data_IF_086289472992
#
_entry.id   IF_086289472992
#
_cell.length_a   1.000
_cell.length_b   1.000
_cell.length_c   1.000
_cell.angle_alpha   90.00
_cell.angle_beta   90.00
_cell.angle_gamma   90.00
#
_symmetry.space_group_name_H-M   'P 1'
#
loop_
_entity.id
_entity.type
_entity.pdbx_description
1 polymer ?
#
# COMPACT_ATOMS: atom_id res chain seq x y z
N UNK A 1 1.84 -6.91 -42.70
CA UNK A 1 0.50 -7.47 -41.34
C UNK A 1 1.21 -7.93 -40.44
N UNK A 2 2.09 -7.11 -39.48
CA UNK A 2 2.38 -7.59 -38.42
C UNK A 2 1.91 -8.38 -37.64
N UNK A 3 1.99 -10.27 -37.00
CA UNK A 3 0.70 -10.93 -36.41
C UNK A 3 1.19 -10.05 -35.26
N UNK A 4 -0.51 -10.41 -34.73
CA UNK A 4 -0.97 -9.71 -33.34
C UNK A 4 -0.19 -10.49 -31.99
N UNK A 5 0.46 -10.37 -31.33
CA UNK A 5 0.81 -11.16 -30.21
C UNK A 5 0.05 -11.68 -29.51
N UNK A 6 -0.23 -13.44 -29.32
CA UNK A 6 -1.26 -14.10 -28.87
C UNK A 6 -1.05 -14.57 -27.26
N UNK A 7 0.07 -14.52 -26.89
CA UNK A 7 0.43 -14.07 -25.15
C UNK A 7 1.74 -13.33 -24.79
N UNK A 8 1.60 -13.59 -23.72
CA UNK A 8 2.07 -12.25 -23.01
C UNK A 8 3.80 -12.05 -23.27
N UNK A 9 4.29 -13.44 -23.48
CA UNK A 9 5.88 -13.65 -23.53
C UNK A 9 6.12 -13.11 -25.52
N UNK A 10 5.44 -13.46 -26.11
CA UNK A 10 5.26 -12.93 -27.50
C UNK A 10 5.47 -11.56 -27.69
N UNK A 11 4.14 -10.59 -26.94
CA UNK A 11 3.88 -9.54 -26.69
C UNK A 11 5.00 -8.32 -26.26
N UNK A 12 5.59 -8.99 -24.78
CA UNK A 12 6.81 -8.58 -24.65
C UNK A 12 8.37 -8.88 -25.12
N UNK A 13 8.47 -9.59 -26.19
CA UNK A 13 9.68 -9.59 -27.05
C UNK A 13 9.20 -8.72 -28.32
N UNK A 14 7.96 -8.28 -28.51
CA UNK A 14 7.73 -7.72 -30.13
C UNK A 14 7.71 -6.25 -29.56
N UNK A 15 7.72 -5.52 -28.10
CA UNK A 15 7.68 -4.32 -27.44
C UNK A 15 6.07 -3.52 -27.71
N UNK A 16 4.99 -4.72 -27.41
CA UNK A 16 3.68 -4.35 -28.01
C UNK A 16 3.25 -4.21 -26.35
N UNK A 17 3.34 -2.73 -25.61
CA UNK A 17 2.70 -2.67 -24.07
C UNK A 17 0.93 -2.54 -24.67
N UNK A 18 0.57 -2.26 -25.50
CA UNK A 18 -0.73 -2.66 -25.69
C UNK A 18 -1.44 -3.50 -25.50
N UNK A 19 -0.69 -4.60 -26.24
CA UNK A 19 -1.14 -5.85 -26.17
C UNK A 19 -1.28 -6.87 -25.58
N UNK A 20 0.30 -6.22 -24.37
CA UNK A 20 0.49 -6.95 -22.78
C UNK A 20 -0.93 -6.72 -21.80
N UNK A 21 -1.36 -5.31 -21.96
CA UNK A 21 -2.44 -4.50 -21.30
C UNK A 21 -3.59 -5.65 -21.90
N UNK A 22 -4.26 -6.21 -22.66
CA UNK A 22 -4.97 -6.54 -23.30
C UNK A 22 -4.96 -7.84 -22.63
N UNK A 23 -3.96 -8.57 -22.59
CA UNK A 23 -3.86 -10.28 -22.17
C UNK A 23 -3.79 -10.32 -20.94
N UNK A 24 -2.80 -9.24 -19.70
CA UNK A 24 -3.03 -9.39 -18.96
C UNK A 24 -4.59 -8.85 -18.20
N UNK A 25 -5.34 -8.42 -18.66
CA UNK A 25 -6.59 -8.02 -18.19
C UNK A 25 -7.70 -9.30 -19.25
N UNK A 26 -7.46 -9.98 -20.20
CA UNK A 26 -8.23 -11.33 -20.40
C UNK A 26 -7.48 -12.33 -19.64
N UNK A 27 -6.57 -12.36 -19.24
CA UNK A 27 -5.86 -13.64 -17.90
C UNK A 27 -6.57 -13.61 -16.78
N UNK A 28 -7.52 -12.71 -16.14
CA UNK A 28 -8.49 -12.19 -15.22
C UNK A 28 -7.19 -11.61 -14.29
N UNK A 29 -7.85 -10.48 -13.75
CA UNK A 29 -7.31 -9.61 -12.90
C UNK A 29 -8.06 -9.49 -12.00
N UNK A 30 -7.87 -9.31 -10.52
CA UNK A 30 -8.76 -8.59 -9.02
C UNK A 30 -9.96 -8.15 -9.21
N UNK A 31 -10.16 -7.33 -10.53
CA UNK A 31 -11.67 -6.84 -10.94
C UNK A 31 -11.81 -6.90 -12.25
N UNK A 32 -10.60 -7.97 -13.11
CA UNK A 32 -10.97 -8.19 -14.58
C UNK A 32 -10.80 -6.84 -16.08
N UNK A 33 -10.57 -5.35 -15.27
CA UNK A 33 -10.43 -4.59 -15.65
C UNK A 33 -8.65 -4.12 -15.64
N UNK A 34 -8.02 -2.84 -16.22
CA UNK A 34 -6.44 -3.05 -16.43
C UNK A 34 -6.66 -1.79 -15.10
N UNK A 35 -7.18 -1.23 -15.17
CA UNK A 35 -7.51 -0.28 -13.55
C UNK A 35 -8.40 -0.46 -12.45
N UNK A 36 -7.32 -0.32 -11.42
CA UNK A 36 -8.10 -0.55 -10.15
C UNK A 36 -9.68 0.14 -9.79
N UNK A 37 -10.32 -0.87 -9.11
CA UNK A 37 -11.85 -0.04 -8.91
C UNK A 37 -11.46 1.78 -8.43
N UNK A 38 -10.37 1.79 -7.54
CA UNK A 38 -10.16 3.02 -7.14
C UNK A 38 -8.78 2.95 -7.57
N UNK A 39 -8.56 4.89 -7.30
CA UNK A 39 -6.78 5.28 -7.63
C UNK A 39 -6.93 6.25 -6.34
N UNK A 40 -6.24 6.19 -5.51
CA UNK A 40 -5.61 7.23 -4.91
C UNK A 40 -4.22 7.54 -4.87
N UNK A 41 -3.76 9.07 -5.49
CA UNK A 41 -2.51 9.65 -6.20
C UNK A 41 -1.97 9.72 -4.35
N UNK A 42 -0.74 8.93 -4.10
CA UNK A 42 -0.17 8.96 -2.83
C UNK A 42 1.32 9.94 -3.38
N UNK A 43 0.85 10.89 -3.75
CA UNK A 43 2.04 11.49 -4.20
C UNK A 43 2.31 12.49 -2.42
N UNK A 44 3.68 13.27 -2.39
CA UNK A 44 4.25 13.76 -1.43
C UNK A 44 2.93 15.29 -0.79
N UNK A 45 2.58 15.71 -1.81
CA UNK A 45 0.99 16.91 -1.96
C UNK A 45 -0.22 16.10 -1.15
N UNK A 46 -0.59 15.19 -1.54
CA UNK A 46 -1.33 14.07 -0.94
C UNK A 46 -1.23 13.69 0.31
N UNK A 47 0.50 13.60 0.83
CA UNK A 47 0.47 13.00 2.09
C UNK A 47 0.49 14.06 3.08
N UNK A 48 1.11 15.78 2.38
CA UNK A 48 1.24 16.62 3.12
C UNK A 48 -0.15 17.19 3.80
N UNK A 49 -1.15 16.77 2.68
CA UNK A 49 -2.67 17.25 3.03
C UNK A 49 -2.98 16.02 4.57
N UNK A 50 -2.74 14.92 4.25
CA UNK A 50 -3.26 13.81 5.40
C UNK A 50 -2.12 14.49 6.96
N UNK A 51 -0.94 15.13 6.77
CA UNK A 51 0.06 16.00 7.58
C UNK A 51 -0.63 16.96 8.52
N UNK A 52 -1.13 17.75 7.37
CA UNK A 52 -1.57 19.20 7.13
C UNK A 52 -2.93 19.23 8.47
N UNK A 53 -3.62 18.32 8.93
CA UNK A 53 -4.93 17.99 9.15
C UNK A 53 -4.40 18.50 11.10
N UNK A 54 -3.60 19.31 11.33
CA UNK A 54 -3.27 20.23 12.41
C UNK A 54 -4.72 20.69 12.87
N UNK A 55 -4.77 21.07 13.82
CA UNK A 55 -5.98 21.35 14.69
C UNK A 55 -6.04 22.83 14.25
N UNK A 56 -7.38 23.34 13.76
CA UNK A 56 -8.27 24.20 13.96
C UNK A 56 -8.09 24.98 15.39
N UNK A 57 -6.88 25.33 16.31
CA UNK A 57 -7.17 25.82 17.79
C UNK A 57 -8.04 26.85 17.67
N UNK A 58 -9.58 26.52 17.64
CA UNK A 58 -9.95 27.83 18.57
C UNK A 58 -9.68 28.54 19.43
N UNK A 59 -8.62 29.28 19.93
CA UNK A 59 -8.19 29.59 20.47
C UNK A 59 -9.30 30.63 20.87
N UNK A 60 -10.15 30.10 21.73
CA UNK A 60 -11.07 30.71 22.25
C UNK A 60 -10.61 31.20 23.38
N UNK A 61 -9.46 32.32 23.72
CA UNK A 61 -9.19 33.10 24.66
C UNK A 61 -9.80 34.49 24.09
N UNK A 62 -11.08 34.93 24.96
CA UNK A 62 -11.19 36.39 24.96
C UNK A 62 -10.20 37.32 25.95
N UNK A 63 -9.93 37.64 24.85
CA UNK A 63 -9.18 39.36 25.78
C UNK A 63 -8.29 40.14 24.25
N UNK A 64 -8.92 40.87 23.40
CA UNK A 64 -8.43 42.33 23.21
C UNK A 64 -9.68 43.10 22.54
N UNK A 65 -10.67 43.47 22.40
CA UNK A 65 -10.91 44.87 21.97
C UNK A 65 -10.52 45.32 20.77
N UNK A 66 -10.86 45.50 19.59
CA UNK A 66 -10.53 45.64 18.57
C UNK A 66 -10.84 45.60 17.61
N UNK A 67 -11.64 46.67 16.67
CA UNK A 67 -12.56 46.71 15.60
C UNK A 67 -11.89 46.76 14.42
N UNK A 68 -12.37 45.33 13.68
CA UNK A 68 -12.20 45.11 11.98
C UNK A 68 -12.97 44.19 11.55
N UNK A 69 -14.03 44.57 10.92
CA UNK A 69 -14.66 44.24 9.74
C UNK A 69 -15.49 43.37 9.15
N UNK A 70 -16.66 42.73 9.29
CA UNK A 70 -17.24 42.20 8.38
C UNK A 70 -16.47 41.72 7.00
N UNK A 71 -15.89 40.13 7.07
CA UNK A 71 -16.00 39.17 6.28
C UNK A 71 -16.47 37.71 6.22
N UNK A 72 -17.50 37.57 6.06
CA UNK A 72 -17.56 35.84 5.37
C UNK A 72 -17.27 35.19 6.18
N UNK A 73 -18.56 34.36 6.99
CA UNK A 73 -18.47 33.06 7.31
C UNK A 73 -18.95 32.64 5.80
N UNK A 74 -18.11 31.33 4.88
CA UNK A 74 -18.18 30.72 4.50
C UNK A 74 -17.39 29.64 4.92
N UNK A 75 -18.37 28.29 5.47
CA UNK A 75 -18.04 26.78 5.74
C UNK A 75 -16.96 26.39 5.04
N UNK A 76 -15.91 25.77 5.71
CA UNK A 76 -15.24 24.78 4.90
C UNK A 76 -15.12 24.63 3.63
N UNK A 77 -14.97 24.82 2.75
CA UNK A 77 -14.88 24.28 1.57
C UNK A 77 -14.53 23.25 1.05
N UNK A 78 -15.55 22.01 0.67
CA UNK A 78 -15.83 20.71 -0.10
C UNK A 78 -14.57 20.12 -0.83
N UNK A 79 -13.26 20.96 -0.80
CA UNK A 79 -12.36 20.65 -1.58
C UNK A 79 -11.30 20.21 -1.00
N UNK A 80 -11.02 20.04 0.13
CA UNK A 80 -9.89 19.43 0.70
C UNK A 80 -9.65 17.95 1.17
N UNK A 81 -11.20 17.38 0.81
CA UNK A 81 -11.31 15.88 0.55
C UNK A 81 -10.33 15.02 -0.17
N UNK A 82 -9.51 14.09 0.20
CA UNK A 82 -8.42 13.47 -0.69
C UNK A 82 -9.17 12.38 -1.67
N UNK A 83 -10.52 12.31 -0.93
CA UNK A 83 -11.59 11.44 -1.61
C UNK A 83 -13.01 11.66 -1.48
N UNK A 84 -14.19 12.22 -2.85
CA UNK A 84 -14.87 12.88 -2.37
C UNK A 84 -16.02 11.78 -1.65
N UNK A 85 -16.94 12.79 -1.20
CA UNK A 85 -17.95 11.69 -0.58
C UNK A 85 -18.61 10.39 -1.72
N UNK A 86 -18.90 10.90 -2.70
CA UNK A 86 -19.19 10.61 -3.92
C UNK A 86 -18.34 9.00 -4.54
N UNK A 87 -16.93 8.87 -4.17
CA UNK A 87 -16.17 7.94 -3.99
C UNK A 87 -16.44 6.83 -3.60
N UNK A 88 -16.99 7.23 -2.08
CA UNK A 88 -17.55 5.85 -1.45
C UNK A 88 -18.69 5.11 -1.98
N UNK A 89 -19.73 5.39 -2.52
CA UNK A 89 -21.01 5.04 -3.40
C UNK A 89 -20.36 4.87 -5.03
N UNK A 90 -19.56 5.49 -5.43
CA UNK A 90 -19.12 4.85 -6.60
C UNK A 90 -18.07 3.39 -6.56
N UNK A 91 -17.30 3.42 -5.24
CA UNK A 91 -16.69 1.72 -4.79
C UNK A 91 -17.36 1.39 -4.85
N UNK A 92 -19.02 0.94 -4.06
CA UNK A 92 -19.81 0.17 -3.71
C UNK A 92 -20.33 -0.18 -5.16
N UNK A 93 -20.57 0.74 -5.82
CA UNK A 93 -21.14 0.50 -7.61
C UNK A 93 -20.00 -0.26 -8.35
N UNK A 94 -18.64 0.13 -8.13
CA UNK A 94 -18.06 -0.43 -8.82
C UNK A 94 -17.27 -1.47 -8.86
N UNK A 95 -16.78 -2.09 -6.82
CA UNK A 95 -16.37 -3.65 -6.48
C UNK A 95 -17.61 -4.21 -6.19
N UNK A 96 -17.37 -5.29 -6.83
CA UNK A 96 -18.50 -6.85 -6.17
C UNK A 96 -18.63 -6.78 -5.11
N UNK A 97 -19.76 -7.39 -4.48
CA UNK A 97 -20.41 -7.48 -3.26
C UNK A 97 -19.37 -7.90 -2.65
N UNK A 98 -19.02 -9.65 -3.09
CA UNK A 98 -18.54 -10.61 -3.04
C UNK A 98 -16.84 -9.83 -2.61
N UNK A 99 -16.18 -8.96 -3.54
CA UNK A 99 -14.71 -8.47 -3.63
C UNK A 99 -14.91 -7.31 -2.42
N UNK A 100 -15.77 -6.82 -2.46
CA UNK A 100 -16.12 -6.23 -0.95
C UNK A 100 -16.10 -6.80 0.47
N UNK A 101 -16.91 -7.84 1.08
CA UNK A 101 -16.32 -8.70 1.58
C UNK A 101 -15.24 -9.03 1.70
N UNK A 102 -14.54 -9.85 0.85
CA UNK A 102 -12.80 -10.05 0.62
C UNK A 102 -12.16 -8.85 1.22
N UNK A 103 -12.64 -8.07 1.09
CA UNK A 103 -11.78 -6.88 1.56
C UNK A 103 -12.08 -6.32 3.13
N UNK A 104 -13.25 -6.45 3.26
CA UNK A 104 -13.89 -5.78 4.72
C UNK A 104 -12.97 -7.75 5.88
N UNK A 105 -12.66 -8.61 5.04
CA UNK A 105 -12.71 -9.85 5.71
C UNK A 105 -10.46 -9.96 5.70
N UNK A 106 -10.11 -8.98 4.96
CA UNK A 106 -8.45 -8.18 4.79
C UNK A 106 -8.02 -8.35 6.32
N UNK A 107 -7.02 -8.94 7.02
CA UNK A 107 -6.03 -8.76 8.24
C UNK A 107 -5.93 -7.44 8.73
N UNK A 108 -5.48 -7.21 7.88
CA UNK A 108 -4.81 -5.85 8.11
C UNK A 108 -5.51 -4.64 8.05
N UNK A 109 -6.65 -4.82 7.55
CA UNK A 109 -8.07 -3.77 7.64
C UNK A 109 -8.87 -4.57 8.63
N UNK A 110 -8.95 -5.33 9.19
CA UNK A 110 -9.16 -5.37 10.57
C UNK A 110 -8.66 -5.27 11.83
N UNK A 111 -7.52 -5.39 11.50
CA UNK A 111 -6.23 -4.82 12.23
C UNK A 111 -6.21 -3.39 12.89
N UNK A 112 -5.98 -2.54 11.62
CA UNK A 112 -6.21 -1.08 11.64
C UNK A 112 -8.15 -0.94 12.06
N UNK A 113 -8.71 -1.30 11.70
CA UNK A 113 -10.33 -0.94 12.22
C UNK A 113 -10.38 -1.38 13.91
N UNK A 114 -9.80 -2.62 14.49
CA UNK A 114 -9.73 -2.56 15.57
C UNK A 114 -8.91 -1.86 16.93
N UNK A 115 -7.35 -1.52 15.72
CA UNK A 115 -6.80 -0.55 16.35
C UNK A 115 -6.96 0.43 16.88
N UNK A 116 -8.20 1.65 15.79
CA UNK A 116 -8.62 2.61 15.74
C UNK A 116 -9.73 2.92 16.37
N UNK A 117 -10.61 2.18 16.11
CA UNK A 117 -11.64 1.91 16.14
C UNK A 117 -12.47 3.01 17.58
N UNK A 118 -12.91 4.27 17.56
CA UNK A 118 -13.20 4.72 18.46
C UNK A 118 -14.02 4.66 19.71
N UNK A 119 -15.54 3.57 19.69
CA UNK A 119 -16.02 2.88 20.32
C UNK A 119 -15.82 1.90 20.92
N UNK A 120 -14.90 1.71 21.72
CA UNK A 120 -14.54 0.26 22.37
C UNK A 120 -15.95 -0.26 23.72
N UNK A 121 -16.69 0.79 24.00
CA UNK A 121 -17.59 0.49 25.27
C UNK A 121 -18.59 -0.77 24.84
N UNK A 122 -18.93 -1.12 23.24
CA UNK A 122 -19.63 -2.16 23.33
C UNK A 122 -19.52 -3.34 23.25
N UNK A 123 -18.19 -3.76 23.47
CA UNK A 123 -17.30 -4.97 23.81
C UNK A 123 -17.04 -5.52 24.97
N UNK A 124 -17.52 -5.03 26.01
CA UNK A 124 -16.33 -5.46 27.46
C UNK A 124 -17.79 -5.52 28.16
N UNK A 125 -19.07 -5.44 27.60
CA UNK A 125 -20.50 -5.72 28.37
C UNK A 125 -21.40 -6.87 28.47
N UNK A 126 -20.79 -7.66 27.17
CA UNK A 126 -21.96 -8.95 27.05
C UNK A 126 -21.26 -10.51 27.80
N UNK A 127 -20.01 -10.00 28.87
CA UNK A 127 -20.00 -11.35 29.38
C UNK A 127 -20.34 -11.19 31.01
N UNK A 128 -20.91 -9.96 31.58
CA UNK A 128 -21.47 -10.38 33.02
C UNK A 128 -22.93 -10.21 32.99
N UNK A 129 -24.26 -10.42 32.05
CA UNK A 129 -24.85 -10.61 31.99
C UNK A 129 -25.83 -11.79 32.44
N UNK A 130 -25.35 -12.67 33.33
CA UNK A 130 -25.48 -14.11 33.62
C UNK A 130 -24.79 -14.15 34.58
N UNK A 131 -25.66 -13.48 35.95
CA UNK A 131 -25.98 -13.72 37.03
C UNK A 131 -26.48 -12.10 38.21
N UNK A 132 -28.15 -11.72 38.06
CA UNK A 132 -28.09 -11.42 39.21
C UNK A 132 -29.33 -11.09 39.57
N UNK A 133 -30.28 -11.96 39.40
CA UNK A 133 -31.91 -12.00 39.65
C UNK A 133 -32.17 -11.77 41.30
N UNK A 134 -31.96 -10.49 41.71
CA UNK A 134 -32.72 -9.52 42.74
C UNK A 134 -32.64 -7.95 42.59
N UNK A 135 -33.64 -7.43 42.70
CA UNK A 135 -33.92 -6.08 42.45
C UNK A 135 -33.22 -5.30 43.70
N UNK A 136 -33.05 -3.92 42.83
CA UNK A 136 -33.40 -2.82 43.18
C UNK A 136 -33.22 -1.69 42.58
N UNK A 137 -34.55 -0.97 42.01
CA UNK A 137 -34.68 -0.12 41.05
C UNK A 137 -33.76 1.37 41.00
N UNK A 138 -32.64 1.56 40.91
CA UNK A 138 -31.94 2.69 40.87
C UNK A 138 -31.40 2.43 39.65
N UNK A 139 -31.65 4.19 39.35
CA UNK A 139 -31.84 4.69 37.80
C UNK A 139 -30.05 4.20 37.00
N UNK A 140 -30.68 3.44 35.93
CA UNK A 140 -29.78 2.86 34.90
C UNK A 140 -29.82 4.41 33.75
N UNK A 141 -29.46 5.37 34.27
CA UNK A 141 -28.65 6.50 33.68
C UNK A 141 -27.78 5.65 32.73
N UNK A 142 -28.45 5.81 30.93
CA UNK A 142 -27.95 5.72 30.53
C UNK A 142 -26.58 6.72 29.93
N UNK A 143 -25.36 5.75 29.56
CA UNK A 143 -24.11 6.11 30.03
C UNK A 143 -23.90 6.94 28.58
N UNK A 144 -24.74 6.98 27.38
CA UNK A 144 -24.71 7.72 26.25
C UNK A 144 -24.88 9.57 26.95
N UNK A 145 -26.24 9.05 28.34
CA UNK A 145 -26.21 10.73 28.10
C UNK A 145 -24.94 11.65 29.19
N UNK A 146 -24.06 11.10 28.54
CA UNK A 146 -22.31 11.63 29.19
C UNK A 146 -21.53 12.93 28.59
N UNK A 147 -21.92 12.96 27.35
CA UNK A 147 -21.57 14.32 26.56
C UNK A 147 -22.64 15.51 26.77
N UNK A 148 -22.25 16.85 26.83
CA UNK A 148 -23.25 17.85 26.15
C UNK A 148 -23.52 18.09 24.98
N UNK A 149 -24.57 17.96 24.35
CA UNK A 149 -25.14 18.92 22.85
C UNK A 149 -23.83 18.70 21.48
N UNK A 150 -23.03 20.09 22.30
CA UNK A 150 -21.73 20.56 21.72
C UNK A 150 -20.90 18.99 21.51
N UNK A 151 -20.25 18.75 22.60
CA UNK A 151 -19.26 17.24 22.73
C UNK A 151 -19.86 16.30 21.85
N UNK A 152 -21.11 15.69 22.03
CA UNK A 152 -21.60 14.92 20.76
C UNK A 152 -21.68 15.19 19.50
N UNK A 153 -22.26 16.58 19.16
CA UNK A 153 -21.91 17.14 17.49
C UNK A 153 -20.29 16.52 17.42
N UNK A 154 -19.32 16.90 18.05
CA UNK A 154 -18.20 16.79 18.13
C UNK A 154 -17.75 15.42 17.75
N UNK A 155 -18.19 14.14 18.68
CA UNK A 155 -17.87 13.30 18.49
C UNK A 155 -18.41 12.58 17.01
N UNK A 156 -19.33 12.77 17.04
CA UNK A 156 -19.83 12.57 15.44
C UNK A 156 -18.86 12.71 14.53
N UNK A 157 -18.60 14.10 13.86
CA UNK A 157 -17.70 14.78 13.68
C UNK A 157 -16.23 13.96 13.33
N UNK A 158 -16.07 13.65 14.20
CA UNK A 158 -14.93 12.63 14.65
C UNK A 158 -14.98 11.05 14.05
N UNK A 159 -16.34 10.65 14.54
CA UNK A 159 -16.53 9.27 14.21
C UNK A 159 -17.50 8.73 11.97
N UNK A 160 -17.78 9.90 11.62
CA UNK A 160 -17.83 10.62 10.30
C UNK A 160 -16.19 10.71 9.43
N UNK A 161 -15.57 11.29 10.24
CA UNK A 161 -14.11 11.40 9.71
C UNK A 161 -13.39 10.26 9.55
N UNK A 162 -13.94 9.62 10.73
CA UNK A 162 -12.58 7.87 10.74
C UNK A 162 -13.17 7.09 9.95
N UNK A 163 -14.71 7.59 9.24
CA UNK A 163 -15.19 6.44 8.66
C UNK A 163 -14.29 6.91 7.21
N UNK A 164 -14.38 8.04 7.28
CA UNK A 164 -13.44 8.60 5.74
C UNK A 164 -12.42 7.76 5.66
N UNK A 165 -11.59 8.32 6.34
CA UNK A 165 -10.02 7.33 6.92
C UNK A 165 -9.75 5.95 6.46
N UNK A 166 -11.11 4.91 7.25
CA UNK A 166 -11.04 3.68 6.63
C UNK A 166 -11.45 3.89 5.20
N UNK A 167 -12.37 4.23 4.42
CA UNK A 167 -12.57 4.65 2.95
C UNK A 167 -11.56 4.48 2.29
N UNK A 168 -10.93 5.74 2.74
CA UNK A 168 -9.36 5.87 1.85
C UNK A 168 -8.35 4.37 2.45
N UNK A 169 -8.30 4.04 3.14
CA UNK A 169 -7.47 2.60 3.67
C UNK A 169 -7.99 1.72 2.94
N UNK A 170 -9.47 1.35 3.09
CA UNK A 170 -10.28 0.23 1.90
C UNK A 170 -9.71 0.32 0.54
N UNK A 171 -9.45 1.93 -0.17
CA UNK A 171 -9.29 2.04 -1.41
C UNK A 171 -7.73 1.42 -1.79
N UNK A 172 -6.88 2.43 -0.76
CA UNK A 172 -5.41 1.73 -1.07
C UNK A 172 -5.10 0.21 -1.05
N UNK A 173 -5.86 -0.74 -0.26
CA UNK A 173 -6.02 -1.67 -0.35
C UNK A 173 -6.20 -2.66 -1.44
N UNK A 174 -7.77 -2.16 -1.83
CA UNK A 174 -7.54 -2.61 -3.51
C UNK A 174 -6.64 -2.23 -4.34
N UNK A 175 -6.29 -1.45 -4.53
CA UNK A 175 -5.45 -1.03 -5.15
C UNK A 175 -4.16 -1.76 -5.06
N UNK A 176 -3.64 -2.13 -3.88
CA UNK A 176 -2.92 -3.23 -4.00
C UNK A 176 -2.61 -4.63 -3.75
N UNK A 177 -3.82 -4.98 -3.63
CA UNK A 177 -4.32 -6.35 -4.56
C UNK A 177 -4.75 -6.46 -6.17
N UNK A 178 -5.00 -5.03 -6.59
CA UNK A 178 -4.70 -5.15 -7.83
C UNK A 178 -3.50 -5.41 -8.82
N UNK A 179 -2.42 -4.63 -8.23
CA UNK A 179 -1.26 -4.59 -8.65
C UNK A 179 -0.50 -5.96 -8.48
N UNK A 180 -1.25 -6.59 -7.19
CA UNK A 180 -0.12 -7.71 -6.47
C UNK A 180 -0.78 -8.85 -7.72
N UNK A 181 -2.10 -8.90 -8.46
CA UNK A 181 -2.63 -9.87 -8.81
C UNK A 181 -1.69 -9.48 -10.38
N UNK A 182 -2.21 -8.33 -11.31
CA UNK A 182 -1.10 -8.21 -12.00
C UNK A 182 0.77 -8.76 -12.28
N UNK A 183 0.93 -8.19 -11.00
CA UNK A 183 2.20 -8.81 -10.67
C UNK A 183 2.66 -10.42 -10.74
N UNK A 184 1.38 -11.23 -10.03
CA UNK A 184 1.56 -12.62 -9.89
C UNK A 184 1.07 -13.22 -11.40
N UNK A 185 0.62 -12.49 -12.29
CA UNK A 185 0.51 -12.76 -13.78
C UNK A 185 1.60 -12.49 -14.27
N UNK A 186 2.41 -11.18 -14.31
CA UNK A 186 3.58 -10.69 -14.80
C UNK A 186 4.91 -11.72 -14.69
N UNK A 187 4.39 -12.62 -13.92
CA UNK A 187 5.77 -13.53 -13.05
C UNK A 187 5.69 -14.81 -13.34
N UNK A 188 4.82 -15.10 -14.14
CA UNK A 188 4.71 -16.58 -15.16
C UNK A 188 5.54 -17.13 -15.71
N UNK A 189 6.26 -17.93 -15.94
CA UNK A 189 7.73 -18.85 -17.20
C UNK A 189 6.97 -19.30 -18.12
N UNK A 190 7.22 -18.55 -19.13
CA UNK A 190 6.51 -19.25 -20.28
C UNK A 190 7.73 -19.33 -22.14
N UNK A 191 7.42 -20.42 -22.37
CA UNK A 191 8.25 -20.43 -24.10
C UNK A 191 7.67 -19.30 -25.09
N UNK A 192 8.49 -18.62 -25.88
CA UNK A 192 8.12 -17.41 -26.73
C UNK A 192 7.24 -18.18 -27.96
N UNK A 193 6.01 -17.90 -28.23
CA UNK A 193 5.03 -18.68 -29.26
C UNK A 193 4.93 -17.73 -29.97
N UNK A 194 6.03 -17.96 -31.39
CA UNK A 194 5.96 -17.27 -32.70
C UNK A 194 5.35 -18.17 -33.82
N UNK A 195 4.42 -17.43 -34.26
CA UNK A 195 3.98 -17.88 -35.94
C UNK A 195 4.27 -17.36 -37.39
N UNK A 196 4.95 -18.27 -38.47
CA UNK A 196 4.86 -17.33 -39.42
C UNK A 196 3.92 -17.18 -40.90
N UNK A 197 2.48 -18.16 -40.23
CA UNK A 197 1.16 -18.23 -40.88
C UNK A 197 -0.17 -18.34 -39.76
N UNK A 198 -0.77 -17.29 -39.51
CA UNK A 198 -1.78 -17.26 -38.80
C UNK A 198 -3.00 -18.52 -39.78
N UNK A 199 -3.63 -18.91 -38.75
CA UNK A 199 -4.10 -19.33 -37.77
C UNK A 199 -3.29 -20.58 -36.82
N UNK A 200 -3.18 -21.78 -37.60
CA UNK A 200 -2.65 -23.06 -36.99
C UNK A 200 -1.21 -23.75 -36.75
N UNK A 201 -0.28 -22.96 -36.39
CA UNK A 201 1.07 -23.51 -36.37
C UNK A 201 1.70 -22.58 -35.30
N UNK A 202 1.47 -22.46 -34.08
CA UNK A 202 2.69 -21.71 -33.33
C UNK A 202 4.14 -22.67 -32.93
N UNK A 203 5.27 -22.18 -33.17
CA UNK A 203 6.52 -22.70 -32.93
C UNK A 203 7.02 -21.51 -31.55
N UNK A 204 6.93 -22.90 -30.64
CA UNK A 204 7.80 -22.56 -28.94
C UNK A 204 9.48 -22.77 -29.27
N UNK A 205 9.45 -21.30 -28.94
CA UNK A 205 10.97 -21.19 -28.33
C UNK A 205 11.32 -21.16 -27.21
N UNK A 206 12.41 -21.74 -26.82
CA UNK A 206 12.81 -21.40 -25.03
C UNK A 206 13.89 -20.38 -25.58
N UNK A 207 14.96 -20.15 -24.19
CA UNK A 207 16.05 -19.25 -24.05
C UNK A 207 17.22 -20.36 -24.14
N UNK A 208 18.04 -19.83 -24.67
CA UNK A 208 19.39 -20.80 -25.26
C UNK A 208 20.72 -19.96 -25.13
N UNK A 209 21.56 -20.23 -24.62
CA UNK A 209 23.14 -19.88 -24.89
C UNK A 209 24.04 -20.32 -26.03
N UNK A 210 25.17 -19.35 -26.51
CA UNK A 210 25.62 -19.47 -27.14
C UNK A 210 26.87 -18.89 -26.78
N UNK A 211 28.34 -19.65 -27.01
CA UNK A 211 29.21 -18.88 -26.76
C UNK A 211 30.12 -18.63 -28.24
N UNK A 212 30.52 -17.39 -27.81
CA UNK A 212 31.41 -17.02 -29.33
C UNK A 212 33.18 -16.93 -28.92
N UNK A 213 34.11 -17.27 -29.33
CA UNK A 213 35.72 -16.59 -28.75
C UNK A 213 35.32 -15.57 -29.38
N UNK A 214 36.05 -14.30 -28.25
CA UNK A 214 36.14 -13.28 -28.40
C UNK A 214 37.93 -13.29 -28.64
N UNK A 215 38.50 -12.71 -30.11
CA UNK A 215 39.61 -12.50 -30.18
C UNK A 215 40.45 -11.41 -29.19
N UNK A 216 40.65 -11.58 -27.84
CA UNK A 216 41.30 -9.98 -27.48
C UNK A 216 42.42 -9.83 -28.31
N UNK A 217 42.49 -8.75 -29.37
CA UNK A 217 43.84 -8.72 -29.92
C UNK A 217 44.32 -7.44 -28.49
N UNK A 218 45.63 -8.08 -28.89
CA UNK A 218 46.51 -6.84 -27.83
C UNK A 218 46.23 -5.86 -27.78
N UNK A 219 46.52 -4.59 -26.58
CA UNK A 219 46.51 -3.50 -26.91
C UNK A 219 47.96 -2.78 -27.85
N UNK A 220 47.17 -2.12 -28.92
CA UNK A 220 48.31 -1.80 -29.71
C UNK A 220 49.42 -1.07 -29.37
N UNK A 221 50.28 -1.35 -28.68
CA UNK A 221 51.43 -0.09 -27.86
C UNK A 221 51.56 0.68 -28.69
N UNK A 222 51.09 2.07 -28.75
CA UNK A 222 51.61 3.42 -29.22
C UNK A 222 52.51 3.53 -27.86
N UNK A 223 53.65 3.43 -28.38
CA UNK A 223 54.60 4.15 -28.74
C UNK A 223 56.20 3.57 -29.20
N UNK A 224 56.57 4.06 -30.17
CA UNK A 224 57.80 4.33 -30.65
C UNK A 224 58.17 4.03 -32.16
N UNK A 225 58.49 5.18 -32.29
CA UNK A 225 58.86 5.79 -33.57
C UNK A 225 60.59 5.36 -33.58
N UNK A 226 60.56 3.87 -34.65
CA UNK A 226 62.20 4.24 -35.01
C UNK A 226 62.03 3.35 -36.59
N UNK A 227 62.95 3.90 -37.08
CA UNK A 227 62.87 4.02 -38.61
C UNK A 227 63.33 2.17 -38.96
N UNK A 228 62.71 2.04 -40.44
CA UNK A 228 62.60 1.12 -41.05
C UNK A 228 63.93 0.39 -41.70
N UNK A 229 65.17 -0.82 -41.35
CA UNK A 229 66.06 -0.80 -41.50
C UNK A 229 65.40 -2.99 -41.79
N UNK A 230 65.48 -3.13 -42.95
CA UNK A 230 65.53 -4.84 -42.94
C UNK A 230 65.58 -6.16 -42.50
N UNK A 231 65.48 -6.72 -42.98
CA UNK A 231 66.09 -8.49 -43.38
C UNK A 231 64.91 -9.51 -42.42
N UNK A 232 64.06 -10.48 -43.11
CA UNK A 232 63.93 -11.54 -43.01
C UNK A 232 64.13 -12.39 -41.77
N UNK A 233 63.69 -12.53 -40.98
CA UNK A 233 63.48 -14.09 -40.10
C UNK A 233 62.30 -14.50 -39.97
N UNK A 234 61.80 -15.58 -39.54
CA UNK A 234 60.40 -16.61 -39.26
C UNK A 234 60.72 -16.44 -37.73
N UNK A 235 59.86 -15.65 -37.47
CA UNK A 235 59.40 -16.08 -35.73
C UNK A 235 58.23 -16.97 -35.61
N UNK A 236 58.03 -17.57 -34.81
CA UNK A 236 57.48 -18.66 -34.30
C UNK A 236 56.37 -18.28 -33.83
N UNK A 237 54.99 -18.59 -34.59
CA UNK A 237 53.52 -18.35 -33.47
C UNK A 237 53.79 -18.38 -31.95
N UNK A 238 53.08 -17.03 -31.28
CA UNK A 238 53.54 -17.21 -30.20
C UNK A 238 52.42 -17.49 -29.71
N UNK A 239 52.65 -19.05 -28.65
CA UNK A 239 51.47 -19.32 -28.15
C UNK A 239 50.60 -18.69 -26.55
N UNK A 240 49.72 -18.07 -26.98
CA UNK A 240 49.07 -17.38 -25.33
C UNK A 240 48.20 -16.54 -25.77
N UNK A 241 47.47 -16.37 -26.75
CA UNK A 241 46.24 -15.64 -27.03
C UNK A 241 44.67 -16.75 -26.39
N UNK A 242 45.19 -16.09 -25.14
CA UNK A 242 43.77 -16.10 -24.20
C UNK A 242 42.62 -16.07 -24.96
N UNK A 243 42.01 -17.16 -25.19
CA UNK A 243 40.63 -16.88 -25.73
C UNK A 243 39.45 -16.64 -25.11
N UNK A 244 38.88 -15.78 -24.76
CA UNK A 244 37.75 -15.43 -23.57
C UNK A 244 36.54 -15.99 -24.76
N UNK A 245 35.76 -16.73 -23.78
CA UNK A 245 34.60 -16.97 -24.35
C UNK A 245 33.10 -16.12 -24.23
N UNK A 246 32.97 -15.54 -24.85
CA UNK A 246 31.63 -14.51 -24.52
C UNK A 246 30.32 -15.41 -24.49
N UNK A 247 29.45 -15.14 -23.51
CA UNK A 247 28.09 -15.64 -23.24
C UNK A 247 26.89 -14.57 -24.20
N UNK A 248 26.32 -15.86 -25.51
CA UNK A 248 25.09 -14.83 -25.83
C UNK A 248 23.81 -15.56 -25.65
N UNK A 249 22.82 -15.03 -25.36
CA UNK A 249 21.44 -15.61 -25.16
C UNK A 249 20.70 -15.43 -26.31
N UNK A 250 19.97 -16.40 -26.72
CA UNK A 250 18.79 -16.39 -27.66
C UNK A 250 18.02 -17.19 -27.99
N UNK A 251 17.11 -16.70 -28.46
CA UNK A 251 15.68 -17.75 -28.84
C UNK A 251 15.70 -18.80 -29.40
N UNK A 252 15.51 -20.01 -28.85
CA UNK A 252 15.89 -21.63 -29.75
C UNK A 252 14.93 -22.35 -29.85
N UNK A 253 14.23 -23.30 -30.58
CA UNK A 253 13.59 -24.05 -30.64
C UNK A 253 13.70 -25.27 -29.96
N UNK A 254 15.62 -25.43 -29.82
CA UNK A 254 15.84 -26.73 -29.29
C UNK A 254 15.74 -26.64 -27.59
N UNK A 255 15.52 -25.29 -26.71
CA UNK A 255 15.55 -24.89 -25.95
C UNK A 255 14.43 -25.41 -25.24
N UNK A 256 14.11 -25.68 -23.49
CA UNK A 256 12.57 -26.36 -23.23
C UNK A 256 13.17 -25.30 -21.59
N UNK A 257 13.89 -24.32 -21.69
CA UNK A 257 14.03 -22.72 -20.97
C UNK A 257 13.21 -21.81 -20.95
N UNK A 258 12.12 -21.92 -19.74
CA UNK A 258 11.35 -20.56 -20.26
C UNK A 258 11.57 -19.70 -19.39
N UNK A 259 11.24 -18.28 -19.97
CA UNK A 259 11.81 -17.16 -18.94
C UNK A 259 10.26 -16.50 -18.59
N UNK A 260 10.40 -15.54 -17.62
CA UNK A 260 9.29 -14.31 -17.57
C UNK A 260 9.11 -13.45 -18.45
N UNK A 261 7.91 -12.65 -18.82
CA UNK A 261 7.85 -11.71 -20.05
C UNK A 261 9.29 -10.43 -19.40
N UNK A 262 9.87 -10.49 -18.64
CA UNK A 262 10.67 -9.57 -18.20
C UNK A 262 11.82 -10.10 -18.89
N UNK A 263 12.45 -11.30 -18.67
CA UNK A 263 13.13 -11.99 -19.24
C UNK A 263 13.35 -11.62 -21.45
N UNK A 264 12.29 -11.82 -21.77
CA UNK A 264 12.02 -11.76 -23.17
C UNK A 264 11.81 -10.31 -23.52
N UNK A 265 11.27 -9.65 -23.08
CA UNK A 265 11.75 -8.20 -23.50
C UNK A 265 13.24 -7.49 -23.53
N UNK A 266 13.89 -8.06 -21.94
CA UNK A 266 15.21 -7.85 -22.25
C UNK A 266 16.41 -8.62 -23.30
N UNK A 267 15.71 -9.61 -23.66
CA UNK A 267 16.45 -10.37 -24.56
C UNK A 267 16.44 -9.76 -26.12
N UNK A 268 15.05 -9.22 -26.23
CA UNK A 268 15.12 -8.15 -27.14
C UNK A 268 15.39 -7.00 -27.35
N UNK A 269 15.31 -6.62 -26.29
CA UNK A 269 15.82 -5.10 -25.92
C UNK A 269 14.89 -4.12 -26.34
N UNK A 270 13.34 -4.47 -25.82
CA UNK A 270 11.92 -3.89 -26.23
C UNK A 270 12.47 -3.08 -24.90
N UNK A 271 12.78 -1.81 -25.04
CA UNK A 271 12.65 -0.82 -23.92
C UNK A 271 11.01 -0.12 -23.33
N UNK A 272 10.23 -0.11 -24.39
CA UNK A 272 9.08 0.21 -23.39
C UNK A 272 8.20 -0.82 -22.76
N UNK A 273 8.37 -2.26 -22.82
CA UNK A 273 7.80 -3.51 -22.39
C UNK A 273 8.70 -3.51 -21.18
N UNK A 274 10.18 -2.94 -20.94
CA UNK A 274 10.90 -3.93 -20.09
C UNK A 274 10.30 -2.45 -18.95
N UNK A 275 10.12 -1.36 -19.29
CA UNK A 275 9.35 0.04 -18.21
C UNK A 275 8.02 -0.64 -17.84
N UNK A 276 7.22 -0.88 -19.00
CA UNK A 276 5.77 -1.65 -18.10
C UNK A 276 6.19 -2.36 -17.56
N UNK A 277 6.94 -3.82 -17.98
CA UNK A 277 6.57 -4.63 -16.63
C UNK A 277 7.16 -4.39 -15.48
N UNK A 278 8.39 -3.97 -15.25
CA UNK A 278 8.67 -3.12 -13.96
C UNK A 278 8.08 -2.44 -13.26
N UNK A 279 7.14 -1.34 -14.38
CA UNK A 279 6.72 -0.29 -13.47
C UNK A 279 4.84 -1.36 -13.19
N UNK A 280 4.44 -2.41 -13.66
CA UNK A 280 3.77 -3.16 -13.28
C UNK A 280 3.63 -4.58 -12.42
N UNK A 281 5.43 -4.64 -11.77
CA UNK A 281 5.69 -5.65 -10.56
C UNK A 281 6.13 -6.87 -11.37
N UNK A 282 6.86 -6.76 -12.37
CA UNK A 282 7.63 -7.95 -12.98
C UNK A 282 8.82 -8.02 -11.86
N UNK A 283 8.83 -9.51 -11.39
CA UNK A 283 9.97 -9.07 -10.40
C UNK A 283 11.44 -9.82 -11.11
N UNK A 284 12.70 -9.08 -11.03
CA UNK A 284 13.67 -8.91 -11.55
C UNK A 284 14.56 -9.67 -11.30
N UNK A 285 14.21 -10.97 -10.13
CA UNK A 285 15.05 -11.48 -9.51
C UNK A 285 14.46 -13.11 -10.05
N UNK A 286 13.66 -12.89 -10.60
CA UNK A 286 13.37 -14.41 -11.34
C UNK A 286 14.41 -14.84 -11.97
N UNK A 287 14.66 -16.05 -11.97
CA UNK A 287 15.56 -16.90 -12.90
C UNK A 287 14.77 -17.47 -13.99
N UNK A 288 16.03 -18.18 -15.20
CA UNK A 288 14.91 -18.94 -16.00
C UNK A 288 14.54 -19.98 -15.17
N UNK A 289 13.01 -20.52 -16.14
CA UNK A 289 12.60 -22.24 -15.64
C UNK A 289 12.21 -22.81 -16.82
N UNK A 290 12.86 -24.68 -16.34
CA UNK A 290 12.63 -25.52 -17.45
C UNK A 290 11.23 -25.68 -17.44
N UNK A 291 10.59 -25.37 -18.54
CA UNK A 291 9.06 -26.07 -18.89
C UNK A 291 8.84 -27.36 -19.56
N UNK A 292 8.99 -28.42 -18.95
CA UNK A 292 8.71 -29.77 -19.29
C UNK A 292 7.07 -29.49 -19.61
N UNK A 293 6.98 -30.94 -20.81
CA UNK A 293 5.62 -31.49 -20.42
C UNK A 293 5.18 -32.30 -19.84
N UNK A 294 4.58 -31.76 -18.60
CA UNK A 294 3.69 -32.20 -18.08
C UNK A 294 2.82 -33.03 -18.18
N UNK A 295 2.99 -34.27 -19.14
CA UNK A 295 2.15 -35.25 -18.70
C UNK A 295 2.81 -35.70 -17.67
N UNK A 296 1.84 -35.58 -16.10
CA UNK A 296 2.29 -36.54 -15.17
C UNK A 296 3.20 -38.01 -15.39
N UNK A 297 3.82 -38.17 -14.35
CA UNK A 297 4.39 -40.20 -13.84
C UNK A 297 5.84 -39.94 -14.06
N UNK A 298 6.59 -38.60 -14.16
CA UNK A 298 8.21 -39.37 -14.46
C UNK A 298 9.14 -38.70 -13.81
N UNK A 299 8.86 -37.62 -12.85
CA UNK A 299 9.88 -36.96 -11.64
C UNK A 299 10.23 -37.47 -10.54
N UNK A 300 9.33 -38.45 -9.87
CA UNK A 300 9.40 -39.24 -8.83
C UNK A 300 10.37 -39.84 -8.32
N UNK A 301 11.26 -40.51 -9.48
CA UNK A 301 12.13 -41.30 -9.30
C UNK A 301 13.52 -41.81 -9.32
N UNK A 302 14.05 -40.00 -9.70
CA UNK A 302 15.45 -39.74 -10.21
C UNK A 302 15.48 -38.77 -9.60
N UNK A 303 16.33 -39.56 -7.66
CA UNK A 303 16.56 -38.54 -7.01
C UNK A 303 18.18 -38.19 -7.76
N UNK A 304 18.10 -36.75 -7.75
CA UNK A 304 19.26 -36.58 -8.95
C UNK A 304 19.75 -34.89 -8.13
N UNK A 305 20.43 -35.25 -7.66
CA UNK A 305 21.52 -33.79 -6.85
C UNK A 305 21.95 -32.57 -7.99
N UNK A 306 21.83 -33.36 -9.54
CA UNK A 306 22.05 -32.91 -10.55
C UNK A 306 21.28 -31.50 -11.39
N UNK A 307 19.74 -32.03 -10.80
CA UNK A 307 18.67 -31.45 -10.97
C UNK A 307 18.65 -30.22 -10.36
N UNK A 308 18.70 -30.54 -9.28
CA UNK A 308 18.83 -29.66 -8.36
C UNK A 308 19.49 -28.35 -8.25
N UNK A 309 21.07 -28.93 -8.70
CA UNK A 309 22.23 -28.28 -9.36
C UNK A 309 22.04 -27.40 -10.00
N UNK A 310 20.76 -28.19 -11.32
CA UNK A 310 20.52 -26.84 -13.21
C UNK A 310 19.57 -26.30 -12.27
N UNK A 311 18.68 -26.34 -11.65
CA UNK A 311 17.38 -25.58 -11.35
C UNK A 311 18.36 -24.10 -10.16
N UNK A 312 19.39 -24.79 -9.40
CA UNK A 312 19.87 -23.74 -8.84
C UNK A 312 20.68 -22.58 -9.98
N UNK A 313 21.56 -22.99 -11.04
CA UNK A 313 22.04 -22.01 -12.27
C UNK A 313 20.79 -21.18 -13.01
N UNK A 314 19.62 -21.69 -12.91
CA UNK A 314 18.49 -21.27 -13.87
C UNK A 314 18.20 -20.13 -13.09
N UNK A 315 18.07 -20.09 -11.36
CA UNK A 315 17.58 -19.60 -10.58
C UNK A 315 18.48 -18.05 -10.28
N UNK A 316 19.52 -17.80 -11.09
CA UNK A 316 20.64 -17.32 -11.10
C UNK A 316 20.63 -16.30 -12.45
N UNK A 317 19.98 -16.61 -13.58
CA UNK A 317 20.01 -15.84 -14.56
C UNK A 317 18.90 -15.12 -14.44
N UNK A 318 19.34 -13.92 -13.95
CA UNK A 318 17.95 -13.07 -13.94
C UNK A 318 18.21 -12.30 -15.53
N UNK A 319 17.24 -11.35 -15.91
CA UNK A 319 16.99 -10.61 -16.73
C UNK A 319 18.01 -9.55 -16.95
N UNK A 320 18.65 -9.34 -15.93
CA UNK A 320 20.22 -8.32 -15.47
C UNK A 320 21.65 -9.14 -15.62
N UNK A 321 21.71 -9.92 -15.27
CA UNK A 321 22.63 -11.03 -15.76
C UNK A 321 22.89 -11.34 -17.48
N UNK A 322 21.31 -11.38 -18.26
CA UNK A 322 21.01 -11.78 -19.86
C UNK A 322 21.30 -10.52 -20.23
N UNK A 323 20.97 -9.19 -19.28
CA UNK A 323 21.11 -7.71 -20.61
C UNK A 323 22.76 -7.63 -20.65
N UNK A 324 23.36 -8.17 -19.30
CA UNK A 324 25.19 -7.86 -19.37
C UNK A 324 26.12 -9.24 -20.22
N UNK A 325 25.83 -9.97 -19.91
CA UNK A 325 25.83 -10.93 -20.90
C UNK A 325 25.64 -10.73 -22.61
N UNK A 326 24.96 -10.40 -22.84
CA UNK A 326 24.54 -9.59 -24.22
C UNK A 326 24.67 -8.08 -24.97
N UNK A 327 25.43 -7.72 -23.82
CA UNK A 327 26.05 -6.45 -23.89
C UNK A 327 25.08 -5.27 -24.15
N UNK A 328 24.22 -5.47 -23.51
CA UNK A 328 22.69 -4.37 -24.11
C UNK A 328 22.75 -3.42 -22.88
N UNK A 329 23.71 -2.63 -22.61
CA UNK A 329 23.87 -1.37 -22.04
C UNK A 329 22.70 -0.35 -21.51
N UNK A 330 21.87 0.16 -22.76
CA UNK A 330 20.97 0.72 -22.92
C UNK A 330 19.54 0.10 -22.12
N UNK A 331 19.80 -1.34 -22.24
CA UNK A 331 18.44 -1.80 -21.43
C UNK A 331 18.79 -2.23 -20.22
N UNK A 332 20.05 -2.51 -20.08
CA UNK A 332 20.56 -2.37 -18.29
C UNK A 332 20.16 -0.79 -17.66
N UNK A 333 20.53 0.22 -18.43
CA UNK A 333 19.90 1.52 -17.40
C UNK A 333 18.88 1.81 -17.37
N UNK A 334 17.85 1.14 -18.63
CA UNK A 334 16.44 1.12 -18.70
C UNK A 334 15.35 0.26 -17.36
N UNK A 335 16.31 -0.99 -17.00
CA UNK A 335 16.00 -1.51 -16.62
C UNK A 335 16.35 -0.81 -14.69
N UNK A 336 17.49 -0.44 -14.68
CA UNK A 336 17.64 -0.24 -13.44
C UNK A 336 17.14 1.47 -13.04
N UNK A 337 16.90 2.07 -14.07
CA UNK A 337 15.83 3.50 -14.10
C UNK A 337 14.39 2.97 -13.51
N UNK A 338 14.50 2.09 -14.24
CA UNK A 338 12.46 1.82 -13.63
C UNK A 338 12.25 0.98 -12.64
N UNK A 339 13.53 0.03 -12.08
CA UNK A 339 13.18 -0.56 -10.72
C UNK A 339 13.19 1.11 -9.61
N UNK A 340 14.96 1.91 -9.69
CA UNK A 340 14.43 2.77 -8.86
C UNK A 340 13.15 3.96 -8.95
N UNK A 341 12.55 3.89 -10.10
CA UNK A 341 11.35 4.45 -10.40
C UNK A 341 10.19 3.56 -9.45
N UNK A 342 10.08 2.53 -9.33
CA UNK A 342 9.64 1.89 -8.37
C UNK A 342 9.67 1.45 -7.22
N UNK A 343 10.91 1.65 -6.91
CA UNK A 343 11.29 1.52 -5.18
C UNK A 343 11.07 3.09 -4.72
N UNK A 344 11.29 3.76 -5.63
CA UNK A 344 10.31 5.42 -4.92
C UNK A 344 8.92 5.60 -4.76
N UNK A 345 8.20 4.48 -5.91
CA UNK A 345 7.10 5.11 -5.78
C UNK A 345 5.88 3.71 -4.88
N UNK A 346 6.96 2.73 -4.40
CA UNK A 346 6.53 1.87 -3.21
C UNK A 346 7.01 2.76 -1.66
N UNK A 347 8.06 3.25 -1.29
CA UNK A 347 8.29 4.35 -0.50
C UNK A 347 7.11 5.80 0.28
N UNK A 348 6.58 6.03 -1.34
CA UNK A 348 5.75 7.13 -1.22
C UNK A 348 4.85 6.57 -0.75
N UNK A 349 3.86 5.40 -1.18
CA UNK A 349 3.09 4.34 -0.75
C UNK A 349 2.86 4.44 0.72
N UNK A 350 4.30 3.72 1.25
CA UNK A 350 4.18 3.39 2.52
C UNK A 350 4.48 4.41 3.59
N UNK A 351 5.10 5.51 3.14
CA UNK A 351 4.64 6.73 3.30
C UNK A 351 3.46 7.27 3.69
N UNK A 352 2.49 7.12 2.62
CA UNK A 352 1.45 7.92 2.71
C UNK A 352 0.27 6.86 3.98
N UNK A 353 1.02 5.79 4.09
CA UNK A 353 -0.41 4.45 4.54
C UNK A 353 0.30 5.21 6.29
N UNK A 354 1.42 5.21 6.83
CA UNK A 354 1.75 5.57 7.77
C UNK A 354 1.22 7.09 8.53
N UNK A 355 1.47 7.64 6.86
CA UNK A 355 0.79 9.14 7.37
C UNK A 355 -0.70 9.01 7.59
N UNK A 356 -1.87 8.36 6.92
CA UNK A 356 -2.47 7.86 7.19
C UNK A 356 -3.11 7.27 8.63
N UNK A 357 -2.26 6.42 8.87
CA UNK A 357 -2.18 5.61 10.41
C UNK A 357 -2.35 6.27 11.76
N UNK A 358 -1.19 7.37 11.15
CA UNK A 358 -0.66 8.47 12.65
C UNK A 358 -2.18 9.72 12.29
N UNK A 359 -2.76 10.20 11.41
CA UNK A 359 -4.51 10.44 11.41
C UNK A 359 -4.76 9.76 11.82
N UNK A 360 -5.32 8.67 11.70
CA UNK A 360 -6.29 7.95 12.33
C UNK A 360 -6.25 7.97 14.13
N UNK A 361 -4.90 7.57 14.35
CA UNK A 361 -4.14 7.85 15.64
C UNK A 361 -4.16 9.25 16.75
N UNK A 362 -4.03 10.52 16.13
CA UNK A 362 -4.08 11.71 16.22
C UNK A 362 -5.85 11.82 16.81
N UNK A 363 -6.56 11.14 15.81
CA UNK A 363 -8.37 11.25 15.93
C UNK A 363 -8.64 10.64 16.76
N UNK A 364 -7.94 9.28 17.10
CA UNK A 364 -8.43 8.26 18.66
C UNK A 364 -8.03 9.03 19.61
N UNK A 365 -7.16 9.81 20.16
CA UNK A 365 -6.73 10.97 20.91
C UNK A 365 -7.38 11.64 21.47
N UNK A 366 -7.74 12.85 20.10
CA UNK A 366 -8.27 13.68 20.41
C UNK A 366 -9.80 13.68 21.00
N UNK A 367 -10.73 12.32 20.27
CA UNK A 367 -11.58 11.37 20.64
C UNK A 367 -11.91 11.37 22.30
N UNK A 368 -10.66 10.44 22.87
CA UNK A 368 -10.07 10.17 23.82
C UNK A 368 -9.55 11.10 24.93
N UNK A 369 -9.75 12.50 24.42
CA UNK A 369 -9.04 13.62 25.46
C UNK A 369 -10.33 14.37 25.44
N UNK A 370 -11.73 14.26 24.35
CA UNK A 370 -12.81 14.76 24.72
C UNK A 370 -13.62 14.16 25.73
N UNK A 371 -13.82 12.95 25.45
CA UNK A 371 -14.39 11.84 26.51
C UNK A 371 -13.80 12.41 28.23
N UNK A 372 -12.94 12.26 28.05
CA UNK A 372 -12.31 12.29 29.61
C UNK A 372 -12.14 13.96 30.34
N UNK A 373 -12.18 15.29 29.46
CA UNK A 373 -12.77 16.08 29.62
C UNK A 373 -13.68 16.55 29.75
N UNK A 374 -15.56 15.84 29.44
CA UNK A 374 -16.14 15.36 29.73
C UNK A 374 -16.74 14.87 31.18
N UNK A 375 -16.29 13.89 31.21
CA UNK A 375 -15.96 12.95 32.60
C UNK A 375 -15.65 13.93 33.60
N UNK A 376 -14.30 14.57 33.37
CA UNK A 376 -14.31 15.73 34.43
C UNK A 376 -14.69 17.02 34.55
N UNK A 377 -15.39 17.69 33.73
CA UNK A 377 -16.65 18.53 33.48
C UNK A 377 -17.73 17.71 34.55
N UNK A 378 -18.45 16.64 33.85
CA UNK A 378 -19.73 16.14 34.83
C UNK A 378 -19.25 15.66 36.00
N UNK A 379 -17.97 15.20 36.66
CA UNK A 379 -17.37 14.98 37.56
C UNK A 379 -17.51 16.39 38.53
N UNK A 380 -17.19 17.65 38.27
CA UNK A 380 -16.57 18.48 38.96
C UNK A 380 -18.68 19.65 39.31
N UNK A 381 -18.96 19.41 38.19
CA UNK A 381 -20.50 19.35 38.13
C UNK A 381 -21.32 19.13 39.52
N UNK A 382 -21.17 17.48 39.84
CA UNK A 382 -22.04 16.85 40.50
C UNK A 382 -21.24 17.17 41.95
N UNK A 383 -19.77 17.22 41.99
CA UNK A 383 -19.03 18.18 43.64
C UNK A 383 -20.08 19.21 43.80
N UNK A 384 -19.97 20.63 42.35
CA UNK A 384 -20.53 21.59 42.98
C UNK A 384 -22.27 21.46 43.19
N UNK A 385 -22.21 20.32 43.18
CA UNK A 385 -24.26 20.41 43.16
C UNK A 385 -23.97 20.16 44.92
N UNK A 386 -23.36 18.93 44.84
CA UNK A 386 -22.94 18.54 46.40
C UNK A 386 -22.47 19.89 47.32
N UNK A 387 -21.35 20.50 47.16
CA UNK A 387 -21.24 21.65 47.93
C UNK A 387 -22.39 22.72 47.88
N UNK A 388 -23.85 22.78 46.78
CA UNK A 388 -24.69 23.88 47.18
C UNK A 388 -25.76 23.50 48.29
N UNK A 389 -25.70 21.95 47.91
CA UNK A 389 -26.98 21.35 48.59
C UNK A 389 -26.21 21.09 50.07
N UNK A 390 -24.84 21.25 50.31
CA UNK A 390 -24.66 21.43 51.60
C UNK A 390 -24.36 22.62 52.53
N UNK A 391 -24.25 23.69 51.66
CA UNK A 391 -24.66 25.04 51.88
C UNK A 391 -25.89 25.27 51.69
N UNK A 392 -27.03 24.59 50.63
CA UNK A 392 -28.28 25.32 51.50
C UNK A 392 -29.24 24.53 52.96
N UNK A 393 -27.97 23.12 53.09
CA UNK A 393 -28.44 22.57 54.20
C UNK A 393 -27.69 23.23 55.84
N UNK A 394 -26.73 23.69 55.77
CA UNK A 394 -26.43 24.88 56.42
C UNK A 394 -27.14 25.72 56.91
N UNK A 395 -27.75 26.67 55.88
CA UNK A 395 -28.50 27.60 55.82
C UNK A 395 -29.93 27.30 56.46
N UNK A 396 -30.73 26.35 55.82
CA UNK A 396 -31.91 26.09 56.60
C UNK A 396 -31.63 25.82 57.90
N UNK A 397 -30.71 24.91 58.46
CA UNK A 397 -29.98 24.81 59.90
C UNK A 397 -30.10 25.94 60.46
N UNK A 398 -29.16 27.14 59.81
CA UNK A 398 -28.92 28.44 60.50
C UNK A 398 -30.37 28.83 60.90
N UNK A 399 -31.07 29.23 59.83
CA UNK A 399 -32.67 29.57 59.89
C UNK A 399 -33.33 29.52 61.18
N UNK A 400 -33.09 27.52 60.89
CA UNK A 400 -34.43 27.38 62.17
C UNK A 400 -33.49 27.54 63.43
N UNK A 401 -32.61 27.60 63.43
CA UNK A 401 -31.67 27.95 64.80
C UNK A 401 -32.06 29.31 65.53
N UNK A 402 -32.09 30.59 64.10
CA UNK A 402 -32.09 31.70 64.74
C UNK A 402 -33.96 31.90 65.07
N UNK A 403 -35.22 31.25 64.37
CA UNK A 403 -36.31 30.87 64.92
C UNK A 403 -36.70 30.46 66.13
N UNK A 404 -35.78 29.58 66.72
CA UNK A 404 -35.82 28.86 67.64
C UNK A 404 -34.97 29.53 68.74
N UNK A 405 -34.33 31.17 68.19
CA UNK A 405 -33.78 31.58 69.66
C UNK A 405 -35.28 32.83 69.71
N UNK A 406 -35.37 33.46 68.38
CA UNK A 406 -36.60 33.86 68.52
C UNK A 406 -37.60 33.40 69.13
N UNK A 407 -38.06 32.65 69.22
CA UNK A 407 -39.33 31.45 70.42
C UNK A 407 -39.00 31.63 71.89
N UNK A 408 -37.68 31.26 72.09
CA UNK A 408 -36.70 31.65 73.58
C UNK A 408 -36.92 32.89 73.95
N UNK A 409 -36.92 34.20 73.36
CA UNK A 409 -37.03 35.55 73.71
C UNK A 409 -38.53 35.99 73.93
N UNK A 410 -39.14 35.33 73.17
CA UNK A 410 -40.85 35.68 73.16
C UNK A 410 -41.29 35.00 74.58
N UNK A 411 -41.05 33.56 75.05
CA UNK A 411 -41.90 32.81 76.25
C UNK A 411 -41.00 33.61 77.32
N UNK A 412 -40.07 35.05 77.55
CA UNK A 412 -39.56 35.08 78.19
C UNK A 412 -40.04 36.08 79.18
N UNK A 413 -40.38 37.12 77.91
CA UNK A 413 -41.21 38.61 78.10
C UNK A 413 -42.81 38.37 78.51
N UNK A 414 -43.67 37.08 79.41
CA UNK A 414 -44.46 36.11 79.27
C UNK A 414 -44.80 36.27 80.57
N UNK A 415 -43.91 36.56 82.03
CA UNK A 415 -44.19 36.14 83.14
C UNK A 415 -44.40 37.62 84.47
N UNK A 416 -44.48 38.64 83.53
CA UNK A 416 -44.74 39.32 84.41
C UNK A 416 -45.50 39.15 85.55
#
# INVERSE_FOLDING_TARGET
>A
MLARPRDLHTAAFHDDTERLRQLIVAAGVYTGRWQPPCHIETSPANRAVLEADLPDDGAADGAARGERSHRGNEPPQEGDAIVSEDVADELAELISEDEMVALAAHPELQRVMQAYALDVAAAEDEEDAANDDNGDGGAEGNDNELLDEDEEEAAEADRLAQQHDFLIYRCLLAEQRHRESIAQRLQQHGLLQTSTTPPVNMVSYGILFSCRAQSISPPRSEELNEDPADGTSDAPAAPGASISLQVRWQPSKRSRYGGTPLHWAVLSRAHAAVKFLVEHGADETLGLQEIGNASGAAAAESGCDSAAAATKVLCQLTPAVMAIANESLPTLEVLETALAARAADQENRKAFYAALENRMQRRKERYAQRRQNALARRAQQVQAQREAEEREREREENERAAEGQEEEEEEYDGEE
#
